data_IF_416020178487
#
_entry.id   IF_416020178487
#
_cell.length_a   1.000
_cell.length_b   1.000
_cell.length_c   1.000
_cell.angle_alpha   90.00
_cell.angle_beta   90.00
_cell.angle_gamma   90.00
#
_symmetry.space_group_name_H-M   'P 1'
#
loop_
_entity.id
_entity.type
_entity.pdbx_description
1 polymer ?
#
# COMPACT_ATOMS: atom_id res chain seq x y z
N UNK A 1 -13.48 15.94 9.04
CA UNK A 1 -13.00 16.36 7.68
C UNK A 1 -11.05 15.44 7.60
N UNK A 2 -11.30 14.26 8.57
CA UNK A 2 -10.34 13.70 8.52
C UNK A 2 -9.50 12.70 8.09
N UNK A 3 -10.39 12.53 6.94
CA UNK A 3 -10.00 10.94 6.12
C UNK A 3 -8.65 11.16 5.00
N UNK A 4 -8.58 12.31 4.68
CA UNK A 4 -7.23 12.31 3.24
C UNK A 4 -6.00 12.09 3.73
N UNK A 5 -6.09 12.88 5.33
CA UNK A 5 -4.76 13.29 5.39
C UNK A 5 -4.30 11.83 6.24
N UNK A 6 -4.71 10.84 6.42
CA UNK A 6 -4.35 9.15 7.40
C UNK A 6 -3.84 9.13 6.00
N UNK A 7 -4.96 8.94 4.47
CA UNK A 7 -4.55 8.40 3.99
C UNK A 7 -2.96 8.26 3.30
N UNK A 8 -2.43 9.52 3.26
CA UNK A 8 -1.38 10.10 2.96
C UNK A 8 -0.28 9.39 3.42
N UNK A 9 -0.23 9.87 4.81
CA UNK A 9 0.78 9.13 5.73
C UNK A 9 0.86 7.72 5.62
N UNK A 10 0.13 6.62 5.74
CA UNK A 10 -0.24 5.37 5.89
C UNK A 10 0.78 4.88 3.94
N UNK A 11 0.08 6.07 2.51
CA UNK A 11 0.71 5.57 1.39
C UNK A 11 2.23 5.75 1.67
N UNK A 12 2.94 6.87 1.91
CA UNK A 12 4.28 7.32 2.47
C UNK A 12 4.60 6.08 3.10
N UNK A 13 4.30 5.26 4.32
CA UNK A 13 4.47 4.38 5.26
C UNK A 13 4.71 3.28 4.20
N UNK A 14 4.01 2.67 3.38
CA UNK A 14 4.18 1.56 2.18
C UNK A 14 4.58 1.85 1.48
N UNK A 15 4.97 3.12 0.87
CA UNK A 15 5.77 3.33 -0.32
C UNK A 15 7.33 2.91 0.73
N UNK A 16 7.62 3.48 1.37
CA UNK A 16 9.03 3.38 2.37
C UNK A 16 9.10 1.79 2.45
N UNK A 17 8.41 1.19 3.60
CA UNK A 17 8.00 0.18 3.49
C UNK A 17 8.95 -0.82 3.06
N UNK A 18 7.79 -0.83 1.09
CA UNK A 18 8.12 -1.49 0.45
C UNK A 18 9.57 -1.45 -0.09
N UNK A 19 10.15 -0.32 -0.06
CA UNK A 19 11.39 -0.15 -0.26
C UNK A 19 12.68 -0.71 0.58
N UNK A 20 12.57 -0.29 1.78
CA UNK A 20 13.39 -0.99 2.76
C UNK A 20 12.87 -2.69 3.18
N UNK A 21 12.20 -2.83 2.76
CA UNK A 21 12.28 -4.67 2.31
C UNK A 21 13.01 -5.23 1.05
N UNK A 22 13.22 -4.43 -0.12
CA UNK A 22 13.11 -4.60 -1.23
C UNK A 22 12.35 -5.57 -2.01
N UNK A 23 10.56 -5.34 -1.67
CA UNK A 23 9.58 -6.22 -2.11
C UNK A 23 9.53 -5.65 -3.48
N UNK A 24 9.25 -6.43 -4.30
CA UNK A 24 9.17 -5.88 -5.93
C UNK A 24 7.10 -5.82 -5.82
N UNK A 25 6.74 -4.83 -6.45
CA UNK A 25 5.14 -4.55 -6.32
C UNK A 25 4.59 -6.06 -6.69
N UNK A 26 5.41 -6.66 -7.74
CA UNK A 26 4.71 -8.04 -7.84
C UNK A 26 4.78 -9.08 -6.63
N UNK A 27 5.60 -8.92 -5.93
CA UNK A 27 5.99 -9.76 -4.80
C UNK A 27 4.76 -9.41 -4.03
N UNK A 28 4.73 -8.06 -3.66
CA UNK A 28 3.26 -7.66 -2.67
C UNK A 28 1.79 -8.05 -3.45
N UNK A 29 2.23 -8.19 -4.85
CA UNK A 29 0.59 -8.23 -5.48
C UNK A 29 0.25 -10.01 -5.35
N UNK A 30 0.97 -10.65 -5.30
CA UNK A 30 1.66 -11.83 -5.14
C UNK A 30 0.99 -12.35 -3.61
N UNK A 31 1.97 -11.75 -2.77
CA UNK A 31 1.53 -11.88 -1.25
C UNK A 31 0.21 -11.59 -0.47
N UNK A 32 -0.45 -10.45 -1.14
CA UNK A 32 -1.46 -9.57 -0.80
C UNK A 32 -2.81 -10.22 -1.76
N UNK A 33 -2.54 -10.57 -2.46
CA UNK A 33 -3.82 -11.55 -3.80
C UNK A 33 -4.18 -10.00 -4.61
N UNK A 34 -3.61 -8.92 -5.19
CA UNK A 34 -3.65 -7.50 -5.03
C UNK A 34 -2.88 -7.06 -6.11
N UNK A 35 -3.43 -6.50 -7.62
CA UNK A 35 -3.17 -6.07 -8.55
C UNK A 35 -2.01 -4.80 -8.12
N UNK A 36 -0.53 -5.14 -8.94
CA UNK A 36 0.44 -3.71 -9.25
C UNK A 36 -0.32 -2.43 -9.14
N UNK A 37 -1.22 -2.55 -10.27
CA UNK A 37 -2.28 -1.03 -10.22
C UNK A 37 -2.76 -0.71 -8.67
N UNK A 38 -3.92 -1.49 -7.71
CA UNK A 38 -3.94 -1.19 -6.45
C UNK A 38 -3.05 -1.30 -5.81
N UNK A 39 -1.81 -1.78 -5.52
CA UNK A 39 -0.94 -1.49 -4.57
C UNK A 39 -0.43 -0.18 -4.55
N UNK A 40 -0.06 0.27 -6.21
CA UNK A 40 0.43 1.91 -6.46
C UNK A 40 -0.33 2.82 -6.26
N UNK A 41 -1.83 2.43 -6.36
CA UNK A 41 -3.00 3.57 -6.26
C UNK A 41 -3.01 3.68 -4.40
N UNK A 42 -2.37 2.77 -3.89
CA UNK A 42 -2.26 2.38 -2.28
C UNK A 42 -1.38 3.48 -2.08
N UNK A 43 -0.22 3.33 -2.55
CA UNK A 43 1.03 4.13 -2.56
C UNK A 43 1.38 5.42 -3.08
N UNK A 44 -0.04 5.55 -3.78
CA UNK A 44 0.18 7.19 -4.45
C UNK A 44 -0.55 7.83 -3.74
N UNK A 45 -1.71 7.34 -2.77
CA UNK A 45 -2.39 7.83 -2.05
C UNK A 45 -4.07 7.92 -2.76
N UNK A 46 -4.13 7.56 -3.77
CA UNK A 46 -5.36 7.06 -4.72
C UNK A 46 -6.17 6.78 -3.62
N UNK A 47 -7.41 6.72 -4.05
CA UNK A 47 -8.66 6.36 -3.21
C UNK A 47 -8.64 5.24 -3.54
N UNK A 48 -8.20 4.36 -2.86
CA UNK A 48 -8.60 2.51 -2.61
C UNK A 48 -9.23 2.19 -1.92
N UNK A 49 -10.13 0.89 -1.36
CA UNK A 49 -10.57 0.06 -0.44
C UNK A 49 -10.08 0.58 0.86
N UNK A 50 -10.38 0.74 2.12
CA UNK A 50 -9.25 0.40 3.28
C UNK A 50 -9.04 -0.91 3.50
N UNK A 51 -9.20 -1.94 2.61
CA UNK A 51 -9.13 -3.08 3.09
C UNK A 51 -7.79 -3.47 2.13
N UNK A 52 -7.61 -2.41 1.06
CA UNK A 52 -6.69 -2.72 0.20
C UNK A 52 -4.95 -2.57 0.72
N UNK A 53 -5.41 -1.13 1.83
CA UNK A 53 -4.19 -0.69 2.67
C UNK A 53 -3.86 -1.68 3.43
N UNK A 54 -4.96 -1.84 4.48
CA UNK A 54 -4.78 -3.09 5.51
C UNK A 54 -3.53 -4.30 5.11
N UNK A 55 -4.35 -4.99 3.71
CA UNK A 55 -3.36 -5.86 3.30
C UNK A 55 -1.89 -5.28 2.93
N UNK A 56 -1.77 -4.16 2.46
CA UNK A 56 -0.68 -3.98 1.57
C UNK A 56 0.10 -3.74 3.42
N UNK A 57 -0.07 -3.09 4.05
CA UNK A 57 0.43 -2.81 5.59
C UNK A 57 0.43 -4.57 6.46
N UNK A 58 -0.42 -5.31 6.43
CA UNK A 58 0.01 -6.51 7.16
C UNK A 58 1.09 -7.35 6.16
N UNK A 59 1.11 -6.94 4.98
CA UNK A 59 2.62 -8.13 4.00
C UNK A 59 3.87 -7.30 4.16
N UNK A 60 3.83 -5.83 4.16
CA UNK A 60 5.27 -5.07 4.55
C UNK A 60 5.73 -5.35 6.38
N UNK A 61 4.62 -5.42 7.05
CA UNK A 61 4.95 -5.82 8.39
C UNK A 61 5.97 -7.24 8.24
#
# INVERSE_FOLDING_TARGET
MDHVSKNFEASNALHKGRLAKGSSLENLAITTGLTIAEIAAAERGDEVPAHNVERIEHALR
#
